data_IF_082395197799
#
_entry.id   IF_082395197799
#
_cell.length_a   1.000
_cell.length_b   1.000
_cell.length_c   1.000
_cell.angle_alpha   90.00
_cell.angle_beta   90.00
_cell.angle_gamma   90.00
#
_symmetry.space_group_name_H-M   'P 1'
#
loop_
_entity.id
_entity.type
_entity.pdbx_description
1 polymer ?
#
# COMPACT_ATOMS: atom_id res chain seq x y z
N UNK A 1 0.42 34.83 11.03
CA UNK A 1 -0.92 35.03 10.95
C UNK A 1 -1.37 35.57 9.24
N UNK A 2 -0.42 34.74 8.07
CA UNK A 2 -0.28 35.35 6.99
C UNK A 2 -1.35 34.11 6.29
N UNK A 3 -1.58 32.97 6.84
CA UNK A 3 -2.82 32.17 6.82
C UNK A 3 -4.42 32.94 6.17
N UNK A 4 -4.80 33.77 7.25
CA UNK A 4 -5.74 34.20 7.11
C UNK A 4 -5.70 35.55 5.99
N UNK A 5 -4.10 35.77 5.34
CA UNK A 5 -4.98 37.42 4.72
C UNK A 5 -5.48 37.41 3.66
N UNK A 6 -6.06 38.23 3.60
CA UNK A 6 -6.83 38.26 1.90
C UNK A 6 -7.75 37.38 2.17
N UNK A 7 -8.17 36.56 2.82
CA UNK A 7 -9.13 35.45 2.71
C UNK A 7 -10.14 35.91 3.77
N UNK A 8 -10.08 36.32 5.26
CA UNK A 8 -10.73 36.78 6.17
C UNK A 8 -11.24 38.30 6.27
N UNK A 9 -12.96 38.39 6.34
CA UNK A 9 -13.06 39.82 6.43
C UNK A 9 -14.49 39.91 7.58
N UNK A 10 -14.69 40.89 8.17
CA UNK A 10 -15.27 41.11 9.29
C UNK A 10 -16.40 42.18 8.91
N UNK A 11 -17.62 41.29 8.52
CA UNK A 11 -18.55 41.79 7.93
C UNK A 11 -19.26 42.46 9.04
N UNK A 12 -19.48 44.10 9.35
CA UNK A 12 -20.26 45.04 9.91
C UNK A 12 -21.73 45.61 9.57
N UNK A 13 -21.75 45.43 8.44
CA UNK A 13 -23.71 45.47 8.22
C UNK A 13 -24.60 45.44 8.97
N UNK A 14 -24.85 44.50 9.77
CA UNK A 14 -25.48 44.05 11.27
C UNK A 14 -25.27 45.01 12.71
N UNK A 15 -23.62 45.57 12.27
CA UNK A 15 -23.24 45.83 14.04
C UNK A 15 -24.18 46.95 14.52
N UNK A 16 -25.13 47.77 14.03
CA UNK A 16 -26.29 48.37 14.57
C UNK A 16 -27.15 48.00 15.72
N UNK A 17 -27.32 46.65 14.67
CA UNK A 17 -28.38 45.34 15.71
C UNK A 17 -27.79 44.78 16.65
N UNK A 18 -26.31 44.59 16.88
CA UNK A 18 -25.33 43.89 17.59
C UNK A 18 -25.04 42.66 17.01
N UNK A 19 -25.09 42.41 15.95
CA UNK A 19 -24.38 41.24 14.80
C UNK A 19 -22.86 41.69 14.10
N UNK A 20 -22.19 40.42 14.51
CA UNK A 20 -20.82 41.03 13.80
C UNK A 20 -20.61 39.30 12.66
N UNK A 21 -20.53 39.13 11.97
CA UNK A 21 -19.74 38.17 11.17
C UNK A 21 -18.50 38.01 10.94
N UNK A 22 -17.54 36.71 11.01
CA UNK A 22 -16.47 36.26 10.00
C UNK A 22 -16.60 35.69 9.13
N UNK A 23 -16.51 36.46 8.28
CA UNK A 23 -15.96 35.56 6.68
C UNK A 23 -14.94 34.90 5.97
N UNK A 24 -14.49 33.77 6.23
CA UNK A 24 -13.69 33.15 5.14
C UNK A 24 -13.66 33.08 4.28
N UNK A 25 -12.92 33.47 3.27
CA UNK A 25 -12.84 32.87 1.90
C UNK A 25 -12.20 31.53 1.60
N UNK A 26 -12.00 31.01 0.22
CA UNK A 26 -11.51 29.47 0.03
C UNK A 26 -11.21 28.86 1.47
N UNK A 27 -12.51 28.06 1.73
CA UNK A 27 -12.12 26.84 3.47
C UNK A 27 -11.45 25.95 3.05
N UNK A 28 -10.66 25.38 3.65
CA UNK A 28 -10.14 24.55 3.68
C UNK A 28 -9.57 23.78 5.23
N UNK A 29 -9.23 22.28 5.18
CA UNK A 29 -9.13 21.68 6.45
C UNK A 29 -8.31 22.45 7.40
N UNK A 30 -7.46 22.68 7.00
CA UNK A 30 -6.30 23.65 8.03
C UNK A 30 -7.56 24.69 8.68
N UNK A 31 -8.56 25.20 8.62
CA UNK A 31 -9.31 26.24 8.96
C UNK A 31 -10.15 25.68 10.33
N UNK A 32 -10.05 24.56 9.67
CA UNK A 32 -10.73 23.44 11.27
C UNK A 32 -10.02 24.14 12.85
N UNK A 33 -10.89 24.63 14.06
CA UNK A 33 -10.48 24.70 15.19
C UNK A 33 -11.46 25.49 15.78
N UNK A 34 -10.42 26.24 17.02
CA UNK A 34 -11.72 27.04 17.62
C UNK A 34 -11.34 28.79 17.28
N UNK A 35 -12.51 29.24 17.46
CA UNK A 35 -12.90 30.70 16.86
C UNK A 35 -13.25 31.36 18.15
N UNK A 36 -12.40 32.51 18.87
CA UNK A 36 -13.53 33.32 19.22
C UNK A 36 -13.90 34.43 19.12
N UNK A 37 -14.54 35.08 19.48
CA UNK A 37 -15.49 36.18 19.23
C UNK A 37 -15.58 37.15 20.89
N UNK A 38 -14.75 38.35 20.71
CA UNK A 38 -14.43 38.84 22.01
C UNK A 38 -15.36 40.16 21.42
N UNK A 39 -15.95 40.62 22.64
CA UNK A 39 -16.52 42.08 22.57
C UNK A 39 -16.29 42.98 24.03
N UNK A 40 -16.25 43.57 23.65
CA UNK A 40 -15.93 45.24 25.06
C UNK A 40 -16.86 46.40 24.39
N UNK A 41 -17.27 47.05 25.73
CA UNK A 41 -17.97 48.46 24.81
C UNK A 41 -17.82 48.59 26.78
N UNK A 42 -16.98 50.17 26.88
CA UNK A 42 -16.42 50.16 28.01
C UNK A 42 -15.49 49.41 29.06
N UNK A 43 -16.42 49.47 30.40
CA UNK A 43 -15.96 48.24 31.13
C UNK A 43 -16.42 47.26 30.81
N UNK A 44 -17.31 46.78 30.01
CA UNK A 44 -18.14 45.37 29.64
C UNK A 44 -17.03 44.68 28.86
N UNK A 45 -17.30 43.39 29.34
CA UNK A 45 -16.69 42.63 28.31
C UNK A 45 -17.15 41.04 28.36
N UNK A 46 -17.46 40.64 27.07
CA UNK A 46 -18.16 38.91 27.04
C UNK A 46 -17.36 38.44 25.61
N UNK A 47 -16.93 37.45 25.62
CA UNK A 47 -16.39 36.35 24.83
C UNK A 47 -17.25 34.97 24.41
N UNK A 48 -17.06 34.85 23.28
CA UNK A 48 -17.61 33.52 23.19
C UNK A 48 -17.08 32.68 21.77
N UNK A 49 -17.44 31.30 22.08
CA UNK A 49 -16.27 30.53 21.07
C UNK A 49 -16.91 29.78 20.53
N UNK A 50 -16.32 29.20 19.49
CA UNK A 50 -17.17 28.48 18.22
C UNK A 50 -16.53 28.16 17.81
N UNK A 51 -16.72 26.62 17.59
CA UNK A 51 -15.59 25.28 16.99
C UNK A 51 -15.87 25.16 15.37
N UNK A 52 -14.93 25.18 14.55
CA UNK A 52 -15.34 25.25 13.06
C UNK A 52 -14.66 23.66 12.53
N UNK A 53 -15.56 22.76 12.25
CA UNK A 53 -14.78 21.37 11.63
C UNK A 53 -15.74 21.57 9.78
N UNK A 54 -14.22 21.36 9.30
CA UNK A 54 -13.74 21.76 7.76
C UNK A 54 -14.12 20.43 7.33
N UNK A 55 -14.95 19.64 6.36
CA UNK A 55 -15.04 18.72 5.80
C UNK A 55 -14.10 18.47 4.68
N UNK A 56 -13.19 17.91 4.70
CA UNK A 56 -12.29 17.92 2.94
C UNK A 56 -12.99 16.53 2.10
N UNK A 57 -13.75 16.71 1.33
CA UNK A 57 -14.17 15.58 0.13
C UNK A 57 -12.86 14.83 -0.48
N UNK A 58 -11.61 15.86 -0.38
CA UNK A 58 -10.70 15.06 -1.33
C UNK A 58 -9.95 13.47 -0.66
N UNK A 59 -10.28 14.06 0.83
CA UNK A 59 -9.82 12.69 1.76
C UNK A 59 -10.90 11.47 1.78
N UNK A 60 -11.88 11.71 1.79
CA UNK A 60 -13.13 10.72 1.60
C UNK A 60 -13.03 9.77 0.62
N UNK A 61 -13.06 11.06 -1.04
CA UNK A 61 -13.13 10.08 -1.84
C UNK A 61 -11.84 9.34 -2.52
N UNK A 62 -10.62 9.98 -1.93
CA UNK A 62 -9.89 9.13 -2.01
C UNK A 62 -9.15 7.82 -1.49
N UNK A 63 -9.76 7.94 -0.04
CA UNK A 63 -9.29 6.44 0.51
C UNK A 63 -10.17 4.78 0.32
N UNK A 64 -10.98 5.42 0.02
CA UNK A 64 -12.03 4.33 -0.37
C UNK A 64 -11.78 3.16 -1.39
N UNK A 65 -11.17 3.72 -2.51
CA UNK A 65 -10.43 3.06 -4.05
C UNK A 65 -9.05 2.92 -3.48
N UNK A 66 -8.31 3.61 -3.00
CA UNK A 66 -6.98 3.30 -2.32
C UNK A 66 -6.61 2.07 -1.54
N UNK A 67 -7.55 1.88 -0.41
CA UNK A 67 -8.19 0.61 0.42
C UNK A 67 -7.97 -0.62 -0.48
N UNK A 68 -9.03 -0.51 -1.20
CA UNK A 68 -9.50 -1.98 -2.43
C UNK A 68 -8.68 -2.39 -3.18
N UNK A 69 -7.85 -0.84 -3.26
CA UNK A 69 -6.41 -1.37 -4.69
C UNK A 69 -5.01 -1.87 -3.77
N UNK A 70 -5.14 -1.60 -2.39
CA UNK A 70 -4.02 -1.97 -2.01
C UNK A 70 -4.47 -3.55 -1.19
N UNK A 71 -5.72 -3.83 -0.78
CA UNK A 71 -6.40 -5.43 -1.00
C UNK A 71 -6.21 -6.08 -1.93
N UNK A 72 -6.34 -5.86 -3.23
CA UNK A 72 -6.27 -6.42 -3.90
C UNK A 72 -4.87 -6.52 -4.98
N UNK A 73 -4.21 -5.57 -4.58
CA UNK A 73 -2.51 -6.08 -4.63
C UNK A 73 -1.72 -7.35 -3.99
N UNK A 74 -2.39 -6.90 -2.59
CA UNK A 74 -1.58 -7.83 -1.55
C UNK A 74 -2.66 -9.52 -2.06
N UNK A 75 -3.66 -9.53 -1.97
CA UNK A 75 -4.07 -10.85 -2.43
C UNK A 75 -3.51 -11.43 -3.55
N UNK A 76 -3.05 -10.50 -4.55
CA UNK A 76 -1.97 -11.40 -5.78
C UNK A 76 -0.97 -11.47 -5.60
N UNK A 77 -0.03 -10.69 -4.55
CA UNK A 77 0.95 -10.57 -4.40
C UNK A 77 1.52 -12.18 -3.19
N UNK A 78 0.02 -12.48 -2.58
CA UNK A 78 -0.36 -13.83 -1.46
C UNK A 78 -0.52 -14.58 -2.31
N UNK A 79 -1.03 -14.72 -3.77
CA UNK A 79 -1.73 -15.52 -4.42
C UNK A 79 0.06 -15.97 -5.57
N UNK A 80 0.89 -15.15 -6.29
CA UNK A 80 2.24 -15.13 -6.60
C UNK A 80 3.29 -15.70 -5.51
N UNK A 81 2.98 -15.55 -4.34
CA UNK A 81 4.09 -16.39 -4.07
C UNK A 81 3.77 -17.61 -3.45
N UNK A 82 2.80 -18.35 -3.20
CA UNK A 82 1.72 -19.47 -2.68
C UNK A 82 1.74 -20.48 -4.01
N UNK A 83 2.02 -19.81 -5.42
CA UNK A 83 2.12 -20.41 -6.44
C UNK A 83 2.88 -20.61 -6.76
N UNK A 84 3.96 -20.03 -6.62
CA UNK A 84 5.38 -20.23 -6.95
C UNK A 84 6.36 -21.21 -5.93
N UNK A 85 6.00 -21.30 -4.60
CA UNK A 85 6.29 -22.04 -3.44
C UNK A 85 5.66 -23.46 -4.06
N UNK A 86 4.36 -23.68 -4.38
CA UNK A 86 3.90 -24.87 -4.62
C UNK A 86 4.83 -25.19 -6.08
N UNK A 87 4.99 -24.86 -7.07
CA UNK A 87 5.52 -25.03 -8.43
C UNK A 87 7.07 -25.63 -7.81
N UNK A 88 7.82 -25.14 -6.63
CA UNK A 88 9.11 -25.12 -6.34
C UNK A 88 8.88 -26.68 -5.85
N UNK A 89 8.08 -26.88 -4.80
CA UNK A 89 7.92 -28.23 -4.56
C UNK A 89 7.62 -29.40 -5.45
N UNK A 90 6.90 -28.96 -6.56
CA UNK A 90 6.64 -29.34 -7.51
C UNK A 90 7.87 -30.58 -8.12
N UNK A 91 8.40 -29.27 -8.49
CA UNK A 91 9.27 -29.63 -9.55
C UNK A 91 10.52 -30.04 -8.54
N UNK A 92 10.76 -29.73 -7.45
CA UNK A 92 11.55 -30.46 -6.92
C UNK A 92 11.38 -31.67 -6.73
N UNK A 93 10.22 -32.56 -6.55
CA UNK A 93 9.58 -34.12 -6.39
C UNK A 93 10.01 -34.20 -8.07
N UNK A 94 9.52 -33.80 -8.86
CA UNK A 94 9.89 -34.23 -10.06
C UNK A 94 11.33 -34.69 -10.43
N UNK A 95 12.08 -33.74 -9.96
CA UNK A 95 13.67 -33.76 -10.38
C UNK A 95 13.85 -35.42 -9.52
N UNK A 96 13.56 -35.30 -8.23
CA UNK A 96 13.59 -36.52 -7.81
C UNK A 96 13.48 -38.20 -8.32
N UNK A 97 12.44 -37.40 -9.00
CA UNK A 97 11.21 -38.84 -9.33
C UNK A 97 12.34 -39.02 -11.32
N UNK A 98 12.58 -37.51 -11.12
CA UNK A 98 13.05 -38.08 -12.83
C UNK A 98 14.71 -38.56 -12.57
N UNK A 99 15.30 -38.57 -11.58
CA UNK A 99 17.27 -39.22 -10.81
C UNK A 99 16.29 -40.43 -10.49
N UNK A 100 15.18 -41.22 -10.45
CA UNK A 100 15.32 -42.35 -10.19
C UNK A 100 14.88 -43.16 -11.49
N UNK A 101 14.78 -42.67 -12.49
CA UNK A 101 14.62 -43.18 -13.87
C UNK A 101 15.56 -43.21 -14.47
N UNK A 102 16.97 -42.70 -13.88
CA UNK A 102 17.73 -42.92 -15.05
C UNK A 102 18.22 -44.47 -15.60
N UNK A 103 18.24 -45.23 -16.64
CA UNK A 103 19.07 -46.39 -16.50
C UNK A 103 20.31 -46.15 -16.65
N UNK A 104 20.78 -47.55 -15.25
CA UNK A 104 21.63 -47.98 -15.52
C UNK A 104 22.42 -47.68 -16.26
N UNK A 105 24.58 -47.23 -15.83
CA UNK A 105 24.71 -47.24 -16.62
C UNK A 105 25.04 -48.82 -17.48
N UNK A 106 25.58 -48.26 -19.23
CA UNK A 106 25.90 -49.75 -19.53
C UNK A 106 27.19 -50.63 -19.01
N UNK A 107 26.80 -51.92 -19.20
CA UNK A 107 27.75 -52.87 -18.21
C UNK A 107 29.29 -52.08 -19.43
N UNK A 108 30.29 -52.03 -18.34
CA UNK A 108 31.26 -51.75 -18.78
C UNK A 108 31.77 -53.64 -19.39
N UNK A 109 32.06 -53.63 -20.83
CA UNK A 109 32.62 -54.69 -21.24
C UNK A 109 33.95 -55.13 -21.16
N UNK A 110 34.27 -55.58 -19.50
CA UNK A 110 35.34 -56.03 -19.27
C UNK A 110 35.79 -57.15 -20.29
N UNK A 111 36.43 -57.37 -20.90
CA UNK A 111 36.81 -58.73 -21.86
C UNK A 111 36.84 -59.42 -21.65
N UNK A 112 36.11 -60.24 -22.06
CA UNK A 112 35.63 -61.49 -22.64
C UNK A 112 36.63 -61.86 -24.14
N UNK A 113 37.22 -60.85 -24.46
CA UNK A 113 38.11 -61.23 -25.66
C UNK A 113 39.20 -62.39 -25.36
N UNK A 114 39.80 -62.30 -24.31
CA UNK A 114 41.26 -62.79 -23.78
C UNK A 114 40.96 -64.59 -24.00
N UNK A 115 39.71 -65.11 -23.88
CA UNK A 115 39.93 -66.46 -23.77
C UNK A 115 39.56 -67.34 -25.27
N UNK A 116 39.41 -66.76 -26.42
CA UNK A 116 38.57 -67.02 -27.39
C UNK A 116 40.28 -67.05 -28.23
N UNK A 117 41.58 -65.96 -27.87
CA UNK A 117 42.55 -66.48 -28.91
C UNK A 117 43.70 -67.38 -28.02
N UNK A 118 43.53 -68.29 -27.36
CA UNK A 118 44.39 -69.11 -26.65
C UNK A 118 44.52 -70.41 -27.31
N UNK A 119 42.54 -71.00 -28.00
CA UNK A 119 42.62 -72.37 -28.49
C UNK A 119 42.56 -72.74 -29.99
N UNK A 120 43.16 -71.37 -30.61
CA UNK A 120 43.59 -71.70 -32.08
C UNK A 120 44.66 -71.72 -32.34
N UNK A 121 45.57 -72.69 -32.50
CA UNK A 121 46.75 -72.89 -32.41
C UNK A 121 46.93 -72.39 -34.21
N UNK A 122 47.80 -71.66 -34.37
CA UNK A 122 48.51 -71.36 -35.81
C UNK A 122 50.06 -70.95 -35.81
N UNK A 123 51.01 -71.82 -35.99
CA UNK A 123 52.02 -71.76 -35.46
C UNK A 123 52.80 -71.26 -34.11
#
# INVERSE_FOLDING_TARGET
MEEYKGRTELLRDGLSDGNLDLRITTVSSSDSGSYSCAVQDGDGYADAVVDLEVSDPFSQIVYPWMVALAVVVTLLVASFVIIAFLYRNKVAQITELSESFQPLPPPSLLNGTDRIMESAGLM
#
